data_IF_901691654831
#
_entry.id   IF_901691654831
#
_cell.length_a   1.000
_cell.length_b   1.000
_cell.length_c   1.000
_cell.angle_alpha   90.00
_cell.angle_beta   90.00
_cell.angle_gamma   90.00
#
_symmetry.space_group_name_H-M   'P 1'
#
loop_
_entity.id
_entity.type
_entity.pdbx_description
1 polymer ?
#
# COMPACT_ATOMS: atom_id res chain seq x y z
N UNK A 1 13.45 -16.02 -10.09
CA UNK A 1 14.08 -15.13 -9.63
C UNK A 1 13.73 -13.91 -8.76
N UNK A 2 14.46 -13.75 -7.61
CA UNK A 2 14.18 -12.89 -6.53
C UNK A 2 14.58 -11.29 -6.28
N UNK A 3 13.31 -10.56 -6.20
CA UNK A 3 12.92 -9.26 -6.40
C UNK A 3 14.09 -8.66 -5.26
N UNK A 4 15.18 -8.40 -5.24
CA UNK A 4 15.82 -7.88 -4.04
C UNK A 4 15.25 -5.97 -4.23
N UNK A 5 14.28 -6.18 -2.62
CA UNK A 5 13.29 -4.52 -2.67
C UNK A 5 14.45 -4.54 -0.95
N UNK A 6 14.96 -3.24 -1.31
CA UNK A 6 15.17 -2.70 -0.05
C UNK A 6 14.10 -2.10 0.61
N UNK A 7 14.08 -2.64 2.10
CA UNK A 7 12.98 -2.67 2.69
C UNK A 7 14.06 -1.45 3.92
N UNK A 8 13.72 -0.41 3.78
CA UNK A 8 14.35 0.91 4.80
C UNK A 8 12.84 0.64 6.01
N UNK A 9 13.39 -0.15 6.93
CA UNK A 9 12.52 -0.82 8.06
C UNK A 9 13.80 -1.03 9.15
N UNK A 10 14.34 -0.64 9.96
CA UNK A 10 15.48 -0.59 11.22
C UNK A 10 16.87 -0.39 11.15
N UNK A 11 17.28 0.20 10.21
CA UNK A 11 18.27 0.83 10.04
C UNK A 11 19.44 -0.35 9.90
N UNK A 12 19.33 -1.84 9.58
CA UNK A 12 20.32 -2.81 9.78
C UNK A 12 19.83 -2.81 7.80
N UNK A 13 20.52 -3.09 6.91
CA UNK A 13 20.94 -3.37 5.46
C UNK A 13 20.38 -4.95 5.33
N UNK A 14 19.45 -5.19 6.15
CA UNK A 14 19.20 -6.62 5.81
C UNK A 14 18.49 -6.95 4.18
N UNK A 15 19.06 -7.67 3.79
CA UNK A 15 18.68 -8.16 2.75
C UNK A 15 17.43 -9.45 2.61
N UNK A 16 16.01 -8.76 2.67
CA UNK A 16 15.35 -10.10 2.83
C UNK A 16 15.03 -10.59 0.93
N UNK A 17 15.21 -11.55 1.17
CA UNK A 17 14.60 -12.64 -0.29
C UNK A 17 12.86 -12.34 -0.56
N UNK A 18 12.15 -11.83 -1.31
CA UNK A 18 10.70 -11.89 -1.24
C UNK A 18 10.79 -12.60 -2.51
N UNK A 19 10.75 -14.43 -2.43
CA UNK A 19 10.58 -15.30 -3.69
C UNK A 19 8.91 -15.12 -3.71
N UNK A 20 8.42 -14.84 -2.99
CA UNK A 20 7.02 -15.48 -3.03
C UNK A 20 6.32 -14.98 -2.28
N UNK A 21 5.04 -14.22 -2.19
CA UNK A 21 4.24 -13.67 -1.57
C UNK A 21 2.95 -14.88 -1.02
N UNK A 22 2.64 -15.14 -0.22
CA UNK A 22 1.66 -16.08 0.59
C UNK A 22 0.27 -15.66 0.69
N UNK A 23 -0.96 -16.72 0.98
CA UNK A 23 -2.38 -16.28 1.23
C UNK A 23 -1.99 -15.45 2.07
N UNK A 24 -1.33 -16.40 3.25
CA UNK A 24 -1.34 -15.41 4.21
C UNK A 24 -0.61 -14.03 4.80
N UNK A 25 0.26 -13.73 3.80
CA UNK A 25 0.90 -12.12 3.79
C UNK A 25 0.02 -11.26 3.18
N UNK A 26 -1.35 -11.92 2.20
CA UNK A 26 -2.31 -10.99 2.11
C UNK A 26 -3.11 -10.61 2.65
N UNK A 27 -3.64 -11.79 3.64
CA UNK A 27 -4.69 -11.66 4.61
C UNK A 27 -4.56 -10.81 5.56
N UNK A 28 -3.01 -10.91 6.17
CA UNK A 28 -2.41 -10.06 7.27
C UNK A 28 -2.51 -8.63 6.81
N UNK A 29 -2.15 -8.35 5.64
CA UNK A 29 -1.69 -7.12 4.85
C UNK A 29 -3.02 -6.49 5.01
N UNK A 30 -4.26 -7.08 4.42
CA UNK A 30 -5.49 -6.44 4.26
C UNK A 30 -6.29 -6.22 5.75
N UNK A 31 -6.22 -7.11 6.68
CA UNK A 31 -6.17 -6.93 8.03
C UNK A 31 -5.58 -5.44 8.79
N UNK A 32 -4.53 -5.25 8.67
CA UNK A 32 -3.41 -4.36 9.28
C UNK A 32 -4.18 -2.62 8.19
N UNK A 33 -4.67 -3.11 7.24
CA UNK A 33 -5.29 -1.84 6.62
C UNK A 33 -5.79 -0.83 7.60
N UNK A 34 -5.30 0.41 7.69
CA UNK A 34 -6.05 1.63 8.63
C UNK A 34 -7.40 1.56 7.83
N UNK A 35 -8.40 1.60 8.74
CA UNK A 35 -10.03 1.81 8.42
C UNK A 35 -10.48 3.17 7.97
N UNK A 36 -9.10 4.26 9.00
CA UNK A 36 -9.67 5.74 8.89
C UNK A 36 -8.29 6.25 7.43
N UNK A 37 -8.00 5.62 6.95
CA UNK A 37 -6.77 6.00 5.95
C UNK A 37 -7.66 6.94 4.84
N UNK A 38 -7.03 8.27 4.50
CA UNK A 38 -7.23 8.85 3.54
C UNK A 38 -7.92 8.14 2.09
N UNK A 39 -8.63 8.35 1.27
CA UNK A 39 -9.03 7.57 0.20
C UNK A 39 -8.20 7.65 -1.14
N UNK A 40 -7.46 6.82 -1.71
CA UNK A 40 -6.33 6.71 -2.52
C UNK A 40 -6.70 7.63 -3.65
N UNK A 41 -6.12 7.37 -4.80
CA UNK A 41 -6.00 7.62 -6.40
C UNK A 41 -7.41 6.98 -6.72
N UNK A 42 -7.42 5.58 -6.43
CA UNK A 42 -8.31 4.92 -6.85
C UNK A 42 -9.98 4.84 -6.52
N UNK A 43 -9.92 5.82 -5.56
CA UNK A 43 -11.27 6.08 -5.46
C UNK A 43 -11.84 4.94 -4.14
N UNK A 44 -11.08 4.05 -3.82
CA UNK A 44 -11.76 2.87 -3.29
C UNK A 44 -11.45 3.17 -1.28
N UNK A 45 -12.47 3.00 -0.81
CA UNK A 45 -12.09 2.93 0.82
C UNK A 45 -11.44 2.12 1.29
N UNK A 46 -10.71 1.95 2.59
CA UNK A 46 -9.77 0.47 2.91
C UNK A 46 -10.98 -0.03 3.27
N UNK A 47 -12.23 0.41 3.91
CA UNK A 47 -12.90 -0.48 4.88
C UNK A 47 -14.12 -1.76 3.35
N UNK A 48 -14.32 -0.89 2.32
CA UNK A 48 -14.27 -2.38 1.14
C UNK A 48 -13.97 -3.24 1.38
N UNK A 49 -12.08 -3.24 1.07
CA UNK A 49 -11.42 -4.31 0.75
C UNK A 49 -11.15 -4.62 1.79
N UNK A 50 -11.16 -4.63 3.11
CA UNK A 50 -11.58 -5.14 4.62
C UNK A 50 -13.24 -6.13 4.23
N UNK A 51 -13.98 -5.69 3.80
CA UNK A 51 -15.35 -6.11 3.87
C UNK A 51 -15.51 -7.21 2.70
N UNK A 52 -14.46 -6.90 1.75
CA UNK A 52 -14.62 -8.19 0.44
C UNK A 52 -13.82 -8.84 0.47
N UNK A 53 -12.84 -8.99 1.63
CA UNK A 53 -11.32 -10.10 1.85
C UNK A 53 -11.39 -10.97 1.44
N UNK A 54 -12.64 -11.86 2.02
CA UNK A 54 -12.48 -13.16 1.22
C UNK A 54 -12.49 -12.98 -0.48
N UNK A 55 -13.08 -11.75 -0.96
CA UNK A 55 -13.34 -12.39 -2.54
C UNK A 55 -11.92 -11.62 -3.14
N UNK A 56 -11.34 -11.11 -2.67
CA UNK A 56 -10.35 -10.43 -2.86
C UNK A 56 -8.67 -10.88 -2.66
N UNK A 57 -9.12 -11.89 -1.89
CA UNK A 57 -7.68 -12.44 -1.46
C UNK A 57 -6.60 -13.00 -2.02
N UNK A 58 -7.52 -13.99 -3.09
CA UNK A 58 -6.52 -14.53 -4.06
C UNK A 58 -6.57 -13.65 -5.37
N UNK A 59 -7.13 -12.78 -5.88
CA UNK A 59 -6.32 -11.94 -6.60
C UNK A 59 -5.54 -10.89 -7.08
N UNK A 60 -5.57 -10.67 -5.71
CA UNK A 60 -4.83 -10.23 -5.05
C UNK A 60 -3.46 -10.38 -4.96
N UNK A 61 -3.07 -11.83 -4.83
CA UNK A 61 -1.92 -12.95 -4.27
C UNK A 61 -1.67 -13.09 -6.00
N UNK A 62 -2.52 -13.34 -6.98
CA UNK A 62 -1.80 -13.72 -8.06
C UNK A 62 -1.76 -12.35 -8.73
N UNK A 63 -1.85 -11.59 -8.51
CA UNK A 63 -1.40 -9.81 -8.97
C UNK A 63 -0.47 -9.52 -8.86
N UNK A 64 -0.16 -9.75 -7.29
CA UNK A 64 1.30 -9.46 -6.58
C UNK A 64 2.77 -10.73 -6.70
N UNK A 65 2.20 -11.35 -6.67
CA UNK A 65 2.96 -12.61 -7.49
C UNK A 65 3.23 -12.44 -8.91
N UNK A 66 2.57 -12.06 -9.15
CA UNK A 66 2.37 -12.08 -11.14
C UNK A 66 4.05 -10.45 -11.28
N UNK A 67 3.44 -9.46 -10.32
CA UNK A 67 4.02 -8.51 -10.72
C UNK A 67 5.75 -8.30 -10.06
N UNK A 68 5.90 -9.39 -8.84
CA UNK A 68 7.34 -10.19 -8.48
C UNK A 68 7.68 -10.79 -9.88
N UNK A 69 7.05 -11.61 -10.57
CA UNK A 69 7.57 -12.25 -11.21
C UNK A 69 8.31 -11.76 -12.69
N UNK A 70 7.69 -10.52 -12.95
CA UNK A 70 7.56 -10.27 -14.30
C UNK A 70 8.67 -8.47 -14.08
N UNK A 71 8.84 -8.38 -12.27
CA UNK A 71 9.72 -7.18 -11.51
C UNK A 71 8.39 -5.90 -12.71
N UNK A 72 7.36 -5.86 -12.79
CA UNK A 72 6.31 -4.74 -13.49
C UNK A 72 5.30 -4.57 -12.22
N UNK A 73 5.06 -3.32 -11.83
CA UNK A 73 4.26 -2.85 -11.26
C UNK A 73 3.32 -2.00 -12.22
N UNK A 74 1.91 -2.46 -11.59
CA UNK A 74 1.18 -0.90 -12.06
C UNK A 74 1.58 0.21 -11.85
N UNK A 75 1.16 0.76 -13.02
CA UNK A 75 1.72 2.78 -13.06
C UNK A 75 1.24 3.31 -11.82
N UNK A 76 -0.40 3.03 -11.37
CA UNK A 76 -1.10 3.66 -10.25
C UNK A 76 -0.48 2.86 -9.21
N UNK A 77 0.02 2.03 -8.93
CA UNK A 77 0.76 2.00 -7.45
C UNK A 77 1.88 3.09 -7.18
N UNK A 78 2.26 3.40 -8.29
CA UNK A 78 3.14 4.62 -8.07
C UNK A 78 2.78 6.15 -8.04
N UNK A 79 1.90 6.52 -8.14
CA UNK A 79 0.96 7.14 -7.43
C UNK A 79 0.45 8.03 -6.25
N UNK A 80 1.09 8.82 -5.95
CA UNK A 80 0.23 9.15 -4.45
C UNK A 80 -1.08 10.29 -4.62
N UNK A 81 -1.69 10.32 -3.24
CA UNK A 81 -2.48 11.38 -3.65
C UNK A 81 -2.04 12.49 -2.37
N UNK A 82 -2.10 13.97 -2.65
CA UNK A 82 -1.42 14.35 -1.46
C UNK A 82 -2.85 15.34 -1.35
N UNK A 83 -3.07 15.79 0.20
CA UNK A 83 -4.26 16.26 0.23
C UNK A 83 -4.03 17.62 1.76
N UNK A 84 -3.98 18.87 1.52
CA UNK A 84 -3.54 19.14 2.36
C UNK A 84 -4.34 19.26 3.46
N UNK A 85 -3.97 19.13 4.87
CA UNK A 85 -4.67 18.93 6.12
C UNK A 85 -4.72 20.17 6.75
N UNK A 86 -5.70 21.09 7.09
CA UNK A 86 -5.63 22.15 7.35
C UNK A 86 -5.41 21.99 9.09
N UNK A 87 -4.83 22.51 9.66
CA UNK A 87 -4.38 22.56 11.27
C UNK A 87 -4.94 23.68 12.02
N UNK A 88 -4.99 24.73 11.83
CA UNK A 88 -5.60 25.91 13.06
C UNK A 88 -4.78 27.45 11.94
N UNK A 89 -5.53 28.63 12.45
CA UNK A 89 -4.73 29.74 12.38
C UNK A 89 -5.70 30.60 10.57
N UNK A 90 -5.11 31.36 9.89
CA UNK A 90 -5.74 31.56 8.54
C UNK A 90 -5.67 30.62 7.80
N UNK A 91 -6.80 30.35 6.80
CA UNK A 91 -7.26 29.26 6.02
C UNK A 91 -6.30 29.73 4.77
N UNK A 92 -6.03 30.72 4.82
CA UNK A 92 -5.30 31.37 3.47
C UNK A 92 -4.00 31.34 3.45
N UNK A 93 -2.89 31.01 4.20
CA UNK A 93 -1.73 30.67 4.48
C UNK A 93 -1.00 29.03 4.48
N UNK A 94 -0.62 29.21 3.74
CA UNK A 94 -0.13 27.94 3.00
C UNK A 94 0.80 26.61 4.66
N UNK A 95 1.43 27.79 5.20
CA UNK A 95 1.80 27.25 6.48
C UNK A 95 1.01 26.48 7.94
N UNK A 96 -0.01 26.56 7.48
CA UNK A 96 -1.05 26.90 8.20
C UNK A 96 -1.72 24.70 8.13
N UNK A 97 -1.27 24.30 6.72
CA UNK A 97 -1.78 22.80 6.32
C UNK A 97 -0.76 22.38 6.60
N UNK A 98 -0.68 20.74 6.54
CA UNK A 98 0.25 19.47 6.42
C UNK A 98 0.03 18.87 5.10
#
# INVERSE_FOLDING_TARGET
MAVMIPLIFNGFGDFVWIDTITYGDVVVAIKELKSTSTIGIDNIPPFIIKGCAEFLVYPLLALFNLSFKTNTFPHAWKLTKIVPVFKKGNAKECRNYR
#
